data_IF_288799261794
#
_entry.id   IF_288799261794
#
_cell.length_a   1.000
_cell.length_b   1.000
_cell.length_c   1.000
_cell.angle_alpha   90.00
_cell.angle_beta   90.00
_cell.angle_gamma   90.00
#
_symmetry.space_group_name_H-M   'P 1'
#
loop_
_entity.id
_entity.type
_entity.pdbx_description
1 polymer ?
#
# COMPACT_ATOMS: atom_id res chain seq x y z
N UNK A 1 4.73 -12.34 3.60
CA UNK A 1 5.21 -10.70 4.15
C UNK A 1 4.05 -9.63 4.86
N UNK A 2 2.79 -9.82 3.83
CA UNK A 2 1.94 -8.54 4.07
C UNK A 2 0.68 -8.82 5.53
N UNK A 3 0.66 -10.35 5.49
CA UNK A 3 -0.04 -11.17 7.15
C UNK A 3 0.82 -10.29 8.21
N UNK A 4 1.72 -10.76 8.42
CA UNK A 4 2.74 -10.39 9.06
C UNK A 4 3.03 -8.99 9.71
N UNK A 5 3.09 -8.25 8.62
CA UNK A 5 3.21 -6.73 8.88
C UNK A 5 2.14 -6.86 9.26
N UNK A 6 0.72 -6.73 9.07
CA UNK A 6 -0.18 -6.37 8.88
C UNK A 6 -1.02 -6.85 10.54
N UNK A 7 -0.37 -7.37 11.01
CA UNK A 7 -0.60 -8.11 12.52
C UNK A 7 0.27 -6.97 13.63
N UNK A 8 2.03 -7.22 12.92
CA UNK A 8 2.24 -5.59 13.72
C UNK A 8 1.69 -4.84 13.52
N UNK A 9 1.17 -4.12 12.84
CA UNK A 9 0.61 -3.21 12.96
C UNK A 9 -0.57 -2.50 13.67
N UNK A 10 -1.65 -3.83 13.26
CA UNK A 10 -2.65 -3.99 14.46
C UNK A 10 -2.21 -4.01 15.73
N UNK A 11 -1.43 -5.03 16.16
CA UNK A 11 -0.95 -4.88 17.33
C UNK A 11 -0.31 -3.47 18.46
N UNK A 12 -0.12 -2.80 17.44
CA UNK A 12 0.33 -1.45 17.64
C UNK A 12 -0.81 -0.66 17.23
N UNK A 13 -2.34 -1.11 17.84
CA UNK A 13 -3.12 -0.03 17.30
C UNK A 13 -3.39 0.39 15.75
N UNK A 14 -2.84 0.60 15.06
CA UNK A 14 -2.81 1.53 13.84
C UNK A 14 -3.62 0.26 12.94
N UNK A 15 -4.76 1.27 12.61
CA UNK A 15 -5.58 0.78 11.71
C UNK A 15 -5.25 0.73 9.86
N UNK A 16 -5.00 -0.17 9.13
CA UNK A 16 -4.49 -0.28 7.90
C UNK A 16 -6.04 0.00 6.76
N UNK A 17 -5.59 0.61 6.46
CA UNK A 17 -7.53 1.22 5.38
C UNK A 17 -7.16 0.59 4.25
N UNK A 18 -5.90 1.03 3.50
CA UNK A 18 -5.84 0.40 2.22
C UNK A 18 -4.28 -0.42 2.15
N UNK A 19 -4.47 -1.60 1.12
CA UNK A 19 -3.20 -2.02 1.09
C UNK A 19 -2.79 -2.49 -0.29
N UNK A 20 -1.37 -2.09 -1.02
CA UNK A 20 -1.48 -1.95 -2.15
C UNK A 20 -0.29 -3.35 -1.83
N UNK A 21 -0.28 -4.74 -2.81
CA UNK A 21 0.86 -5.44 -2.70
C UNK A 21 0.67 -6.19 -4.48
N UNK A 22 2.45 -6.26 -4.81
CA UNK A 22 2.56 -6.74 -5.97
C UNK A 22 4.30 -5.71 -6.24
N UNK A 23 4.87 -5.78 -7.60
CA UNK A 23 5.85 -4.96 -8.29
C UNK A 23 5.49 -4.19 -8.15
N UNK A 24 5.75 -2.64 -7.62
CA UNK A 24 5.47 -1.37 -8.11
C UNK A 24 6.77 -0.30 -7.90
N UNK A 25 7.54 -1.10 -7.22
CA UNK A 25 9.23 -0.76 -7.69
C UNK A 25 10.22 -1.60 -7.31
N UNK A 26 10.50 -2.16 -8.54
CA UNK A 26 11.19 -3.69 -8.85
C UNK A 26 13.01 -3.02 -8.72
N UNK A 27 14.09 -3.74 -8.63
CA UNK A 27 15.59 -3.71 -8.81
C UNK A 27 15.92 -5.28 -8.98
N UNK A 28 15.69 -4.79 -10.93
CA UNK A 28 16.24 -6.09 -11.43
C UNK A 28 15.32 -7.13 -10.98
N UNK A 29 16.71 -8.65 -11.02
CA UNK A 29 16.44 -9.76 -10.19
C UNK A 29 16.73 -9.64 -8.72
N UNK A 30 16.67 -8.53 -7.98
CA UNK A 30 16.93 -8.62 -6.66
C UNK A 30 16.00 -9.42 -6.07
N UNK A 31 16.10 -10.56 -5.27
CA UNK A 31 14.78 -11.26 -4.45
C UNK A 31 15.14 -10.73 -2.66
N UNK A 32 13.96 -9.61 -3.35
CA UNK A 32 13.96 -8.88 -2.07
C UNK A 32 12.23 -7.78 -1.51
N UNK A 33 12.25 -7.47 -1.12
CA UNK A 33 10.50 -6.49 -0.72
C UNK A 33 10.88 -5.86 -0.16
N UNK A 34 10.35 -4.40 -0.37
CA UNK A 34 10.12 -3.20 0.41
C UNK A 34 8.77 -3.16 1.35
N UNK A 35 8.66 -2.74 1.92
CA UNK A 35 7.26 -2.07 2.83
C UNK A 35 7.15 -0.61 3.14
N UNK A 36 6.15 0.20 2.46
CA UNK A 36 5.93 1.39 2.55
C UNK A 36 4.85 1.50 3.77
N UNK A 37 5.07 2.81 4.73
CA UNK A 37 3.61 3.33 5.60
C UNK A 37 3.39 4.08 4.85
N UNK A 38 2.28 4.62 4.64
CA UNK A 38 2.22 6.55 4.94
C UNK A 38 0.55 6.48 5.92
N UNK A 39 0.85 7.40 6.51
CA UNK A 39 -0.05 8.06 7.40
C UNK A 39 -1.17 8.75 6.76
N UNK A 40 -2.66 8.68 6.96
CA UNK A 40 -3.27 8.75 6.25
C UNK A 40 -4.11 10.15 6.75
N UNK A 41 -4.34 11.47 6.45
CA UNK A 41 -5.79 11.80 7.15
C UNK A 41 -6.39 12.31 6.41
N UNK A 42 -7.42 12.62 6.08
CA UNK A 42 -8.80 12.82 5.03
C UNK A 42 -8.95 13.47 3.88
N UNK A 43 -7.42 14.29 3.75
CA UNK A 43 -7.13 14.74 1.86
C UNK A 43 -6.69 13.50 1.56
N UNK A 44 -5.63 13.13 2.42
CA UNK A 44 -4.84 11.68 1.70
C UNK A 44 -5.18 10.83 1.22
N UNK A 45 -6.73 10.71 1.95
CA UNK A 45 -7.70 9.52 2.01
C UNK A 45 -8.56 9.81 0.71
N UNK A 46 -8.91 10.90 0.61
CA UNK A 46 -9.45 11.20 -0.90
C UNK A 46 -9.06 11.45 -2.06
N UNK A 47 -7.45 11.69 -1.86
CA UNK A 47 -6.51 11.45 -3.41
C UNK A 47 -6.45 10.33 -3.26
N UNK A 48 -6.01 9.20 -2.57
CA UNK A 48 -5.82 7.77 -2.61
C UNK A 48 -6.97 7.08 -3.14
N UNK A 49 -8.12 7.43 -2.58
CA UNK A 49 -9.18 6.69 -3.26
C UNK A 49 -9.68 7.28 -4.57
N UNK A 50 -9.16 8.07 -5.30
CA UNK A 50 -9.80 8.62 -6.63
C UNK A 50 -9.05 7.98 -7.18
N UNK A 51 -10.37 7.78 -7.98
CA UNK A 51 -9.85 7.33 -10.01
C UNK A 51 -8.85 6.91 -10.46
N UNK A 52 -8.05 5.71 -10.88
CA UNK A 52 -6.55 5.88 -11.40
C UNK A 52 -6.76 4.64 -12.63
N UNK A 53 -6.38 4.96 -13.77
CA UNK A 53 -6.42 4.80 -14.93
C UNK A 53 -4.59 4.52 -15.60
N UNK A 54 -4.03 3.48 -14.96
CA UNK A 54 -2.68 3.68 -15.67
C UNK A 54 -1.58 2.44 -15.84
N UNK A 55 -0.76 2.20 -15.99
CA UNK A 55 -0.28 0.41 -16.40
C UNK A 55 0.22 -0.10 -14.94
N UNK A 56 0.61 0.61 -14.48
CA UNK A 56 1.05 0.42 -12.90
C UNK A 56 0.52 0.30 -11.54
N UNK A 57 -1.18 1.11 -11.81
CA UNK A 57 -2.29 1.17 -11.15
C UNK A 57 -3.66 1.03 -11.71
N UNK A 58 -4.60 0.73 -11.23
CA UNK A 58 -5.91 1.13 -11.86
C UNK A 58 -6.65 0.47 -10.77
N UNK A 59 -7.58 1.78 -10.06
CA UNK A 59 -8.30 1.59 -9.17
C UNK A 59 -9.41 2.62 -9.00
N UNK A 60 -10.26 2.62 -8.87
CA UNK A 60 -12.00 2.90 -8.91
C UNK A 60 -12.48 2.90 -10.17
N UNK A 61 -14.05 2.65 -10.67
CA UNK A 61 -14.40 2.19 -11.39
C UNK A 61 -14.83 3.32 -12.51
#
# INVERSE_FOLDING_TARGET
>A
MYNHAHDVLTEKGINVTRSQIGNFFTSLEMSGASLTVMRLDDELTELCDAPVRTAGWRAGM
#
